data_IF_514504895325
#
_entry.id   IF_514504895325
#
_cell.length_a   1.000
_cell.length_b   1.000
_cell.length_c   1.000
_cell.angle_alpha   90.00
_cell.angle_beta   90.00
_cell.angle_gamma   90.00
#
_symmetry.space_group_name_H-M   'P 1'
#
loop_
_entity.id
_entity.type
_entity.pdbx_description
1 polymer ?
#
# COMPACT_ATOMS: atom_id res chain seq x y z
N UNK A 1 0.75 -5.61 9.70
CA UNK A 1 0.01 -7.22 10.42
C UNK A 1 -1.13 -7.06 10.45
N UNK A 2 -1.45 -8.07 9.72
CA UNK A 2 -2.89 -8.77 9.83
C UNK A 2 -3.15 -10.20 10.31
N UNK A 3 -3.85 -10.35 11.63
CA UNK A 3 -4.22 -11.26 12.18
C UNK A 3 -5.54 -12.17 11.78
N UNK A 4 -5.98 -13.10 12.85
CA UNK A 4 -6.65 -14.02 12.34
C UNK A 4 -6.53 -14.85 10.78
N UNK A 5 -5.54 -15.09 10.16
CA UNK A 5 -5.13 -15.77 8.96
C UNK A 5 -5.84 -17.08 8.86
N UNK A 6 -6.31 -17.46 9.89
CA UNK A 6 -7.61 -19.08 9.35
C UNK A 6 -8.42 -18.24 8.53
N UNK A 7 -8.98 -17.16 9.38
CA UNK A 7 -10.50 -16.59 8.11
C UNK A 7 -10.05 -16.12 6.75
N UNK A 8 -8.93 -15.32 6.44
CA UNK A 8 -8.24 -15.12 5.45
C UNK A 8 -8.21 -16.53 4.55
N UNK A 9 -7.33 -17.52 5.08
CA UNK A 9 -7.17 -19.07 4.38
C UNK A 9 -8.67 -20.04 4.18
N UNK A 10 -9.53 -19.53 5.52
CA UNK A 10 -11.09 -19.81 4.53
C UNK A 10 -11.23 -19.04 3.43
N UNK A 11 -11.12 -17.77 3.47
CA UNK A 11 -11.85 -17.14 2.29
C UNK A 11 -11.11 -17.51 0.93
N UNK A 12 -9.70 -17.53 1.22
CA UNK A 12 -8.75 -17.59 -0.07
C UNK A 12 -9.35 -19.23 -0.94
N UNK A 13 -9.74 -20.48 -0.17
CA UNK A 13 -10.25 -21.48 -0.28
C UNK A 13 -11.91 -21.04 -1.18
N UNK A 14 -12.38 -20.65 -0.30
CA UNK A 14 -13.83 -20.61 -1.30
C UNK A 14 -13.40 -19.98 -2.38
N UNK A 15 -12.92 -19.01 -2.47
CA UNK A 15 -12.37 -18.35 -4.07
C UNK A 15 -11.54 -19.31 -4.72
N UNK A 16 -11.33 -19.84 -4.12
CA UNK A 16 -10.04 -21.36 -5.15
C UNK A 16 -8.90 -20.76 -5.73
N UNK A 17 -8.24 -19.98 -4.66
CA UNK A 17 -7.12 -19.15 -5.08
C UNK A 17 -6.20 -19.22 -3.96
N UNK A 18 -6.01 -20.69 -3.17
CA UNK A 18 -5.73 -20.74 -1.95
C UNK A 18 -3.84 -21.24 -2.71
N UNK A 19 -3.53 -21.45 -4.19
CA UNK A 19 -2.57 -22.03 -4.62
C UNK A 19 -1.60 -21.01 -4.71
N UNK A 20 -2.33 -19.80 -4.69
CA UNK A 20 -1.37 -18.29 -5.11
C UNK A 20 -0.64 -17.91 -3.61
N UNK A 21 -0.84 -18.70 -2.84
CA UNK A 21 0.12 -18.69 -1.31
C UNK A 21 1.27 -19.58 -1.49
N UNK A 22 2.16 -19.13 -1.39
CA UNK A 22 3.76 -19.97 -1.53
C UNK A 22 4.15 -19.79 -0.44
N UNK A 23 3.73 -18.91 0.39
CA UNK A 23 4.51 -18.59 1.91
C UNK A 23 3.90 -18.89 2.85
N UNK A 24 4.34 -17.60 3.93
CA UNK A 24 3.47 -17.81 5.40
C UNK A 24 3.50 -16.29 5.92
N UNK A 25 3.63 -15.11 5.02
CA UNK A 25 3.06 -14.24 5.30
C UNK A 25 1.92 -13.42 5.01
N UNK A 26 1.52 -12.24 5.87
CA UNK A 26 0.13 -12.11 5.75
C UNK A 26 0.11 -11.11 4.96
N UNK A 27 1.22 -10.31 4.39
CA UNK A 27 1.00 -9.77 2.76
C UNK A 27 0.65 -10.69 1.28
N UNK A 28 0.95 -12.10 1.53
CA UNK A 28 0.84 -12.52 0.13
C UNK A 28 -0.51 -13.11 0.27
N UNK A 29 -0.99 -13.51 1.42
CA UNK A 29 -2.06 -14.04 1.85
C UNK A 29 -3.49 -12.94 1.62
N UNK A 30 -2.61 -11.61 2.10
CA UNK A 30 -3.46 -10.12 1.08
C UNK A 30 -3.97 -10.20 -0.18
N UNK A 31 -2.48 -10.26 -0.61
CA UNK A 31 -2.00 -10.16 -2.09
C UNK A 31 -2.96 -10.86 -2.94
N UNK A 32 -3.08 -12.17 -2.32
CA UNK A 32 -3.83 -13.28 -3.24
C UNK A 32 -5.37 -12.87 -2.80
N UNK A 33 -5.65 -12.52 -1.75
CA UNK A 33 -6.91 -12.49 -1.77
C UNK A 33 -7.37 -10.73 -2.42
N UNK A 34 -6.49 -9.93 -2.96
CA UNK A 34 -6.89 -8.37 -3.80
C UNK A 34 -6.97 -9.28 -5.11
N UNK A 35 -5.94 -10.23 -5.41
CA UNK A 35 -5.78 -10.97 -6.75
C UNK A 35 -7.05 -11.75 -7.00
N UNK A 36 -7.65 -12.70 -6.77
CA UNK A 36 -9.02 -13.00 -6.31
C UNK A 36 -9.99 -11.85 -7.13
N UNK A 37 -10.37 -10.83 -5.41
CA UNK A 37 -11.46 -9.93 -6.19
C UNK A 37 -11.21 -9.47 -7.12
N UNK A 38 -9.83 -8.92 -7.30
CA UNK A 38 -9.87 -8.54 -9.13
C UNK A 38 -10.59 -9.22 -10.19
N UNK A 39 -10.22 -10.90 -10.06
CA UNK A 39 -10.85 -11.49 -11.01
C UNK A 39 -12.83 -11.36 -11.39
N UNK A 40 -13.13 -11.33 -9.81
CA UNK A 40 -14.37 -11.40 -9.22
C UNK A 40 -15.12 -10.00 -10.15
N UNK A 41 -14.33 -9.22 -9.92
CA UNK A 41 -14.39 -7.91 -10.57
C UNK A 41 -14.18 -7.40 -12.18
N UNK A 42 -13.79 -8.64 -13.02
CA UNK A 42 -13.91 -9.00 -14.34
C UNK A 42 -12.24 -7.89 -14.86
N UNK A 43 -11.58 -7.79 -14.05
CA UNK A 43 -10.32 -7.26 -13.60
C UNK A 43 -10.46 -5.60 -13.43
N UNK A 44 -11.45 -5.26 -13.12
CA UNK A 44 -10.81 -4.13 -12.10
C UNK A 44 -10.20 -3.63 -11.15
N UNK A 45 -8.73 -3.57 -11.11
CA UNK A 45 -7.72 -3.16 -9.97
C UNK A 45 -8.11 -2.84 -8.72
N UNK A 46 -9.14 -1.08 -8.93
CA UNK A 46 -10.10 -0.07 -8.11
C UNK A 46 -10.59 -1.29 -7.21
N UNK A 47 -12.01 -1.71 -8.36
CA UNK A 47 -13.19 -2.58 -7.39
C UNK A 47 -12.64 -3.12 -6.67
N UNK A 48 -11.36 -4.55 -7.08
CA UNK A 48 -11.25 -5.43 -6.73
C UNK A 48 -10.55 -5.38 -5.00
N UNK A 49 -9.65 -4.46 -5.00
CA UNK A 49 -8.36 -3.64 -4.35
C UNK A 49 -9.99 -3.32 -3.06
N UNK A 50 -10.15 -2.31 -3.46
CA UNK A 50 -11.21 -1.99 -2.39
C UNK A 50 -12.12 -2.83 -1.89
N UNK A 51 -12.75 -3.81 -2.92
CA UNK A 51 -13.55 -5.25 -2.19
C UNK A 51 -12.84 -5.84 -1.17
N UNK A 52 -11.85 -6.20 -1.36
CA UNK A 52 -10.81 -6.92 -0.72
C UNK A 52 -10.57 -6.50 0.57
N UNK A 53 -10.04 -5.04 0.72
CA UNK A 53 -9.42 -4.47 1.74
C UNK A 53 -11.11 -3.64 2.97
N UNK A 54 -11.66 -3.84 1.71
CA UNK A 54 -13.37 -3.63 2.81
C UNK A 54 -13.73 -5.14 3.54
N UNK A 55 -13.56 -6.05 2.74
CA UNK A 55 -13.55 -7.19 3.89
C UNK A 55 -12.35 -7.48 4.64
N UNK A 56 -11.23 -7.61 4.80
CA UNK A 56 -10.09 -7.31 5.82
C UNK A 56 -11.02 -6.46 6.68
N UNK A 57 -11.25 -4.92 6.60
CA UNK A 57 -11.32 -4.18 7.36
C UNK A 57 -12.92 -4.51 8.46
N UNK A 58 -13.37 -5.01 7.69
CA UNK A 58 -14.53 -5.59 8.59
C UNK A 58 -14.65 -7.45 9.66
N UNK A 59 -13.46 -7.94 8.59
CA UNK A 59 -13.68 -9.66 9.29
C UNK A 59 -12.06 -9.85 10.20
N UNK A 60 -11.20 -8.90 9.77
CA UNK A 60 -9.98 -10.23 10.87
C UNK A 60 -9.63 -8.52 11.18
N UNK A 61 -8.55 -9.25 12.71
CA UNK A 61 -7.90 -7.99 13.36
C UNK A 61 -6.90 -7.41 12.59
N UNK A 62 -6.77 -6.03 12.63
CA UNK A 62 -5.96 -4.97 11.84
C UNK A 62 -4.87 -4.41 12.36
N UNK A 63 -3.40 -4.33 12.25
CA UNK A 63 -2.57 -3.32 12.78
C UNK A 63 -2.51 -2.14 11.57
N UNK A 64 -2.00 -2.72 10.53
CA UNK A 64 -1.24 -2.18 9.71
C UNK A 64 -1.49 -2.80 7.92
N UNK A 65 -1.73 -2.31 7.12
CA UNK A 65 -1.82 -2.42 5.37
C UNK A 65 -1.39 -1.36 4.77
N UNK A 66 -0.04 -1.44 4.51
CA UNK A 66 -0.08 -0.20 3.30
C UNK A 66 0.51 -1.43 1.80
N UNK A 67 -0.43 -0.81 0.45
CA UNK A 67 -0.16 -1.62 -0.61
C UNK A 67 0.41 -0.50 -1.38
N UNK A 68 0.98 -1.08 -2.11
CA UNK A 68 1.40 -0.32 -3.35
C UNK A 68 1.23 -1.77 -4.61
N UNK A 69 0.39 -1.35 -5.27
CA UNK A 69 0.13 -2.33 -6.69
C UNK A 69 0.31 -1.53 -7.84
N UNK A 70 0.73 -2.52 -8.73
CA UNK A 70 1.13 -1.89 -10.10
C UNK A 70 0.86 -3.03 -11.18
N UNK A 71 0.24 -2.56 -12.47
CA UNK A 71 0.79 -3.27 -13.90
C UNK A 71 1.87 -2.74 -14.55
N UNK A 72 1.86 -2.76 -15.62
CA UNK A 72 2.76 -2.51 -16.76
C UNK A 72 2.87 -0.93 -16.62
N UNK A 73 1.70 -0.51 -16.34
CA UNK A 73 1.43 1.18 -16.64
C UNK A 73 0.86 1.73 -15.62
N UNK A 74 0.27 1.42 -14.84
CA UNK A 74 -0.80 2.38 -13.90
C UNK A 74 0.00 1.46 -12.13
N UNK A 75 -0.49 2.33 -11.42
CA UNK A 75 0.06 1.82 -9.88
C UNK A 75 -1.17 2.99 -9.60
N UNK A 76 -1.43 1.58 -7.80
CA UNK A 76 -2.40 2.37 -7.19
C UNK A 76 -1.96 1.85 -5.75
N UNK A 77 -1.73 3.22 -4.77
CA UNK A 77 -1.75 3.10 -3.24
C UNK A 77 -2.71 3.62 -2.41
N UNK A 78 -2.32 2.43 -1.15
CA UNK A 78 -3.35 2.57 -0.09
C UNK A 78 -2.95 2.43 1.03
N UNK A 79 -3.13 3.66 2.01
CA UNK A 79 -3.02 3.56 3.17
C UNK A 79 -3.81 3.04 4.46
N UNK A 80 -3.53 2.13 5.03
CA UNK A 80 -4.84 1.69 5.79
C UNK A 80 -3.61 0.87 7.41
N UNK A 81 -4.40 1.28 7.99
CA UNK A 81 -5.62 2.61 8.89
C UNK A 81 -4.12 3.46 8.77
N UNK A 82 -4.34 4.28 10.00
CA UNK A 82 -3.49 5.37 10.76
C UNK A 82 -1.59 4.97 10.68
N UNK A 83 -1.62 3.78 10.94
CA UNK A 83 -0.65 3.42 11.88
C UNK A 83 0.76 3.16 11.29
N UNK A 84 1.14 2.97 9.98
CA UNK A 84 1.90 3.24 8.98
C UNK A 84 1.84 4.40 8.55
N UNK A 85 2.88 4.79 7.84
CA UNK A 85 2.88 6.32 7.19
C UNK A 85 3.38 5.45 5.63
N UNK A 86 2.30 6.55 4.57
CA UNK A 86 2.87 5.95 3.33
C UNK A 86 2.68 7.44 2.53
N UNK A 87 3.49 8.60 2.45
CA UNK A 87 3.74 9.30 1.58
C UNK A 87 4.07 9.38 -0.11
N UNK A 88 3.21 10.47 -0.89
CA UNK A 88 3.52 10.51 -2.07
C UNK A 88 3.93 11.79 -2.75
N UNK A 89 4.69 12.02 -3.42
CA UNK A 89 5.40 13.19 -3.85
C UNK A 89 4.58 12.93 -5.93
N UNK A 90 4.64 14.42 -5.98
CA UNK A 90 4.37 14.69 -7.16
C UNK A 90 5.05 15.64 -8.32
N UNK A 91 5.55 14.68 -8.87
CA UNK A 91 6.80 15.28 -9.60
C UNK A 91 7.28 15.86 -11.45
N UNK A 92 5.43 15.62 -11.43
CA UNK A 92 4.89 15.91 -13.01
C UNK A 92 5.45 17.06 -13.41
N UNK A 93 5.70 18.17 -13.23
CA UNK A 93 5.85 19.57 -13.56
C UNK A 93 7.38 20.09 -12.71
N UNK A 94 8.39 19.35 -12.24
CA UNK A 94 9.33 19.11 -12.32
C UNK A 94 10.15 19.96 -13.13
N UNK A 95 11.04 20.97 -13.15
CA UNK A 95 11.71 21.85 -14.00
C UNK A 95 13.37 20.33 -14.29
N UNK A 96 13.72 20.83 -15.54
CA UNK A 96 14.06 19.33 -16.00
C UNK A 96 15.17 19.82 -15.22
N UNK A 97 16.08 20.30 -14.64
CA UNK A 97 17.25 20.70 -13.56
C UNK A 97 17.30 20.52 -12.22
N UNK A 98 16.07 19.48 -12.16
CA UNK A 98 16.11 18.78 -10.41
C UNK A 98 16.39 17.56 -10.52
N UNK A 99 17.46 17.14 -10.31
CA UNK A 99 17.87 15.83 -10.08
C UNK A 99 16.98 14.67 -9.63
N UNK A 100 17.07 13.20 -9.73
CA UNK A 100 15.53 12.34 -8.86
C UNK A 100 17.16 11.65 -8.02
N UNK A 101 16.92 12.10 -7.12
CA UNK A 101 17.91 11.90 -5.76
C UNK A 101 17.54 12.08 -4.73
N UNK A 102 17.04 10.58 -4.17
CA UNK A 102 15.91 10.59 -3.15
C UNK A 102 16.64 9.88 -2.12
N UNK A 103 16.68 10.34 -0.73
CA UNK A 103 17.60 9.63 0.17
C UNK A 103 17.61 9.52 1.80
N UNK A 104 17.25 8.76 2.44
CA UNK A 104 16.99 8.90 3.82
C UNK A 104 18.44 8.22 4.56
N UNK A 105 18.32 8.11 5.65
CA UNK A 105 19.94 7.54 6.61
C UNK A 105 19.74 5.84 5.81
N UNK A 106 18.79 5.08 5.37
CA UNK A 106 19.21 3.76 5.15
C UNK A 106 18.81 3.22 3.06
N UNK A 107 18.08 4.30 3.18
CA UNK A 107 17.52 4.13 1.40
C UNK A 107 18.32 5.33 0.52
N UNK A 108 19.15 5.17 -0.39
CA UNK A 108 18.88 5.48 -1.94
C UNK A 108 18.44 5.33 -2.83
N UNK A 109 18.09 6.33 -3.54
CA UNK A 109 16.89 6.19 -4.94
C UNK A 109 17.66 7.43 -6.14
N UNK A 110 18.29 6.96 -6.86
CA UNK A 110 19.11 8.03 -7.92
C UNK A 110 18.74 7.42 -9.52
N UNK A 111 18.03 8.08 -10.41
CA UNK A 111 17.59 8.11 -11.88
C UNK A 111 17.49 9.90 -12.56
N UNK A 112 19.73 9.27 -13.28
CA UNK A 112 19.38 10.49 -14.18
C UNK A 112 17.81 10.51 -15.41
N UNK A 113 17.08 9.47 -15.60
CA UNK A 113 16.03 9.49 -16.58
C UNK A 113 15.02 10.22 -15.80
N UNK A 114 14.65 10.30 -14.58
CA UNK A 114 13.58 10.90 -13.81
C UNK A 114 14.22 12.49 -13.38
N UNK A 115 15.23 12.50 -13.63
CA UNK A 115 15.52 13.88 -13.08
C UNK A 115 14.93 15.37 -14.40
N UNK A 116 14.90 14.08 -15.43
CA UNK A 116 14.28 15.14 -16.81
C UNK A 116 12.55 14.88 -17.38
N UNK A 117 11.89 13.78 -16.40
CA UNK A 117 10.67 13.49 -16.59
C UNK A 117 9.93 13.19 -15.43
N UNK A 118 8.84 13.43 -15.96
CA UNK A 118 7.54 13.20 -14.75
C UNK A 118 7.42 11.97 -14.07
N UNK A 119 7.11 12.21 -13.11
CA UNK A 119 7.01 10.90 -12.60
C UNK A 119 6.30 11.27 -10.69
N UNK A 120 5.97 10.06 -10.42
CA UNK A 120 5.30 10.20 -8.83
C UNK A 120 5.67 8.62 -8.16
N UNK A 121 6.40 9.37 -6.74
CA UNK A 121 7.02 8.90 -5.88
C UNK A 121 6.01 8.69 -4.73
N UNK A 122 6.00 7.30 -4.11
CA UNK A 122 5.12 6.55 -2.94
C UNK A 122 6.32 5.90 -2.19
N UNK A 123 6.18 6.32 -0.94
CA UNK A 123 7.28 6.40 -0.07
C UNK A 123 6.98 6.31 1.50
N UNK A 124 7.55 5.09 2.52
CA UNK A 124 6.91 5.19 3.69
C UNK A 124 7.24 6.47 5.14
N UNK A 125 8.24 6.93 4.12
CA UNK A 125 8.95 8.03 4.93
C UNK A 125 9.56 9.13 3.65
N UNK A 126 9.66 10.19 4.29
CA UNK A 126 9.95 11.53 3.22
C UNK A 126 11.56 11.30 3.07
N UNK A 127 11.77 11.70 1.42
CA UNK A 127 13.30 11.17 1.10
C UNK A 127 14.39 12.03 1.05
N UNK A 128 13.27 13.18 1.11
CA UNK A 128 14.30 14.77 0.89
C UNK A 128 13.62 15.59 1.43
N UNK A 129 14.12 16.69 1.71
CA UNK A 129 13.26 18.22 1.96
C UNK A 129 12.23 18.98 1.07
N UNK A 130 11.46 18.05 0.08
CA UNK A 130 10.38 18.45 -1.07
C UNK A 130 9.89 18.68 -0.17
N UNK A 131 8.77 20.20 -0.02
CA UNK A 131 7.92 20.65 1.29
C UNK A 131 6.71 19.88 -0.05
N UNK A 132 6.36 19.38 -1.14
CA UNK A 132 5.32 18.24 -1.81
C UNK A 132 4.93 17.80 -1.26
N UNK A 133 6.07 16.34 -0.98
CA UNK A 133 5.87 15.23 0.10
C UNK A 133 4.48 15.78 1.02
N UNK A 134 3.65 14.81 0.60
CA UNK A 134 1.96 14.78 1.25
C UNK A 134 2.22 12.94 1.98
N UNK A 135 1.90 13.31 3.27
CA UNK A 135 1.06 12.15 4.17
C UNK A 135 -0.31 11.47 3.55
N UNK A 136 0.10 10.44 2.99
CA UNK A 136 -1.42 10.00 2.47
C UNK A 136 -2.61 9.54 3.48
N UNK A 137 -3.66 10.23 3.41
CA UNK A 137 -5.12 10.17 4.62
C UNK A 137 -5.00 8.47 5.09
N UNK A 138 -5.63 8.06 5.89
CA UNK A 138 -5.95 7.19 6.19
C UNK A 138 -6.96 6.73 5.71
N UNK A 139 -7.08 5.59 5.01
CA UNK A 139 -8.31 5.19 3.75
C UNK A 139 -7.88 5.92 2.51
N UNK A 140 -7.28 6.78 2.08
CA UNK A 140 -6.62 7.04 1.11
C UNK A 140 -6.02 6.42 -0.03
N UNK A 141 -7.30 6.22 -1.06
CA UNK A 141 -6.53 5.12 -2.64
C UNK A 141 -6.10 6.46 -2.95
N UNK A 142 -4.82 6.19 -4.44
CA UNK A 142 -4.25 7.23 -4.98
C UNK A 142 -4.29 6.15 -6.35
N UNK A 143 -4.75 6.28 -7.43
CA UNK A 143 -4.34 5.80 -8.34
C UNK A 143 -3.36 6.89 -9.59
N UNK A 144 -2.71 6.60 -10.06
CA UNK A 144 -1.48 7.07 -10.77
C UNK A 144 -2.09 5.91 -12.04
N UNK A 145 -2.56 6.39 -13.35
CA UNK A 145 -2.60 5.91 -14.49
C UNK A 145 -1.50 6.18 -15.63
N UNK A 146 -1.43 5.35 -16.45
CA UNK A 146 -0.20 5.26 -17.97
C UNK A 146 0.31 6.99 -17.99
N UNK A 147 -1.03 8.19 -18.41
CA UNK A 147 -0.04 9.67 -18.30
C UNK A 147 0.01 10.54 -17.04
N UNK A 148 0.41 9.94 -16.19
CA UNK A 148 0.51 10.01 -14.95
C UNK A 148 -0.62 10.98 -13.94
N UNK A 149 -1.77 10.42 -14.39
CA UNK A 149 -2.73 11.46 -13.82
C UNK A 149 -3.07 10.78 -12.68
N UNK A 150 -3.12 11.74 -11.55
CA UNK A 150 -3.25 11.32 -10.10
C UNK A 150 -4.57 11.53 -9.81
N UNK A 151 -5.45 10.32 -9.71
CA UNK A 151 -6.81 10.55 -8.71
C UNK A 151 -6.72 10.18 -7.49
N UNK A 152 -7.34 10.18 -6.51
CA UNK A 152 -7.48 10.30 -5.72
C UNK A 152 -8.68 10.11 -4.69
N UNK A 153 -9.23 9.54 -3.51
CA UNK A 153 -10.40 9.35 -2.92
C UNK A 153 -10.30 8.53 -1.59
N UNK A 154 -10.68 9.18 -0.47
CA UNK A 154 -10.34 8.54 0.68
C UNK A 154 -12.12 7.48 0.51
N UNK A 155 -11.52 5.89 0.25
CA UNK A 155 -12.23 4.80 -0.27
C UNK A 155 -12.67 4.04 0.92
N UNK A 156 -12.14 4.39 2.38
CA UNK A 156 -12.19 3.13 3.39
C UNK A 156 -12.28 4.81 4.65
N UNK A 157 -13.24 5.32 4.81
CA UNK A 157 -13.14 6.58 5.51
C UNK A 157 -13.11 6.21 7.09
N UNK A 158 -13.39 5.03 7.88
CA UNK A 158 -13.15 4.60 8.93
C UNK A 158 -12.51 3.75 9.26
N UNK A 159 -11.86 3.39 10.48
CA UNK A 159 -11.02 2.36 11.01
C UNK A 159 -11.46 0.99 10.87
N UNK A 160 -10.76 -0.19 10.80
CA UNK A 160 -11.21 -1.44 10.83
C UNK A 160 -11.67 -1.73 11.98
N UNK A 161 -12.77 -2.45 11.80
CA UNK A 161 -13.58 -3.01 13.08
C UNK A 161 -13.12 -3.40 14.27
N UNK A 162 -11.77 -4.34 13.97
CA UNK A 162 -10.99 -5.04 14.75
C UNK A 162 -9.70 -4.59 14.77
N UNK A 163 -9.38 -3.26 14.79
CA UNK A 163 -8.52 -2.27 15.01
C UNK A 163 -7.43 -3.03 16.01
N UNK A 164 -6.07 -3.23 15.62
CA UNK A 164 -5.54 -3.97 16.94
C UNK A 164 -4.22 -2.37 16.71
N UNK A 165 -3.82 -2.33 18.51
CA UNK A 165 -2.62 -1.05 18.40
C UNK A 165 -1.58 -1.63 18.94
N UNK A 166 -0.22 -1.21 18.86
CA UNK A 166 1.12 -1.75 19.04
C UNK A 166 0.65 -3.08 20.31
N UNK A 167 0.32 -2.28 21.36
CA UNK A 167 0.34 -3.47 22.79
C UNK A 167 -0.35 -4.55 22.91
N UNK A 168 -1.06 -5.04 21.40
CA UNK A 168 -1.47 -6.15 20.83
C UNK A 168 -0.88 -6.80 20.10
N UNK A 169 0.03 -6.76 19.82
CA UNK A 169 1.37 -7.30 19.11
C UNK A 169 2.44 -8.26 19.96
N UNK A 170 2.71 -9.44 19.68
CA UNK A 170 3.77 -10.10 19.96
C UNK A 170 4.66 -9.50 20.11
N UNK A 171 5.94 -9.59 20.81
CA UNK A 171 7.18 -8.57 21.06
C UNK A 171 7.79 -8.78 20.07
N UNK A 172 8.00 -10.34 19.57
CA UNK A 172 8.85 -10.16 18.43
C UNK A 172 8.46 -9.59 17.12
N UNK A 173 6.56 -9.34 16.82
CA UNK A 173 5.99 -8.52 15.53
C UNK A 173 6.30 -7.05 16.15
N UNK A 174 6.37 -6.55 17.17
CA UNK A 174 6.61 -4.82 17.37
C UNK A 174 7.42 -4.74 17.37
N UNK A 175 8.53 -5.68 17.48
CA UNK A 175 10.39 -5.35 17.04
C UNK A 175 10.61 -4.96 15.48
N UNK A 176 9.73 -6.26 14.91
CA UNK A 176 9.69 -6.08 13.31
C UNK A 176 9.25 -5.03 12.74
N UNK A 177 8.58 -4.19 13.24
CA UNK A 177 7.45 -3.15 12.57
C UNK A 177 7.80 -1.61 13.06
N UNK A 178 9.24 -1.95 13.84
CA UNK A 178 9.74 -0.48 14.14
C UNK A 178 11.44 -0.90 14.13
N UNK A 179 11.83 -1.25 13.09
CA UNK A 179 13.01 -1.69 12.84
C UNK A 179 14.01 -0.19 13.07
N UNK A 180 15.07 -0.35 14.19
CA UNK A 180 15.75 1.03 14.45
C UNK A 180 16.08 2.10 13.58
N UNK A 181 16.19 2.96 13.57
CA UNK A 181 15.99 4.34 12.99
C UNK A 181 17.39 4.72 12.72
#
# INVERSE_FOLDING_TARGET
VVEGLDAVDERLREAGVNDLVLGQTDSERVFALITARIRDHDGDVTAGLLDAMRWLADTVPLYAVNVLLSTATQMWALRYPQTHTLYVLDRRHDRADRDFHLRTNRIRAYSRHLGARSSVVFASERMDDDPRWRLMEPGELIHVDAGLHISRSVALPGPPRHQLAESDLDEPVRQAQHAPA
#
